data_IF_042169018469
#
_entry.id   IF_042169018469
#
_cell.length_a   1.000
_cell.length_b   1.000
_cell.length_c   1.000
_cell.angle_alpha   90.00
_cell.angle_beta   90.00
_cell.angle_gamma   90.00
#
_symmetry.space_group_name_H-M   'P 1'
#
loop_
_entity.id
_entity.type
_entity.pdbx_description
1 polymer ?
#
# COMPACT_ATOMS: atom_id res chain seq x y z
N UNK A 1 -26.87 1.95 -2.85
CA UNK A 1 -26.35 1.13 -1.68
C UNK A 1 -24.93 0.77 -2.47
N UNK A 2 -23.87 1.57 -1.99
CA UNK A 2 -22.70 2.03 -2.49
C UNK A 2 -22.08 0.20 -2.88
N UNK A 3 -22.15 -0.26 -3.99
CA UNK A 3 -21.64 -0.97 -4.41
C UNK A 3 -20.27 -1.81 -3.66
N UNK A 4 -19.31 -0.80 -3.26
CA UNK A 4 -17.66 -1.03 -2.68
C UNK A 4 -17.91 -1.59 -1.28
N UNK A 5 -19.40 -1.10 -0.25
CA UNK A 5 -19.49 -1.20 0.92
C UNK A 5 -20.15 -2.76 1.29
N UNK A 6 -20.72 -3.45 0.00
CA UNK A 6 -21.45 -4.53 -0.13
C UNK A 6 -20.45 -5.87 -0.33
N UNK A 7 -19.61 -5.28 -1.40
CA UNK A 7 -18.24 -6.09 -1.30
C UNK A 7 -17.53 -5.99 -0.07
N UNK A 8 -16.81 -4.93 0.60
CA UNK A 8 -15.99 -5.15 1.87
C UNK A 8 -16.71 -6.06 2.69
N UNK A 9 -18.42 -5.87 3.29
CA UNK A 9 -18.73 -6.39 3.98
C UNK A 9 -18.58 -8.51 3.61
N UNK A 10 -18.63 -8.67 2.23
CA UNK A 10 -18.80 -9.89 1.81
C UNK A 10 -17.29 -10.28 1.93
N UNK A 11 -16.15 -9.32 1.33
CA UNK A 11 -14.83 -9.84 2.21
C UNK A 11 -14.52 -10.02 3.65
N UNK A 12 -15.23 -9.68 4.58
CA UNK A 12 -15.21 -9.87 5.61
C UNK A 12 -15.51 -10.83 6.34
N UNK A 13 -16.85 -11.35 5.77
CA UNK A 13 -17.88 -12.56 6.00
C UNK A 13 -16.96 -13.67 5.50
N UNK A 14 -16.52 -13.92 4.20
CA UNK A 14 -15.55 -14.41 3.20
C UNK A 14 -14.46 -15.15 4.38
N UNK A 15 -13.80 -13.84 5.04
CA UNK A 15 -11.75 -14.17 5.81
C UNK A 15 -12.28 -14.70 6.94
N UNK A 16 -13.81 -14.12 7.97
CA UNK A 16 -13.57 -14.58 8.61
C UNK A 16 -14.40 -16.63 8.48
N UNK A 17 -14.92 -16.66 7.73
CA UNK A 17 -15.11 -18.32 7.46
C UNK A 17 -13.97 -18.53 6.91
N UNK A 18 -13.50 -18.65 6.41
CA UNK A 18 -11.90 -19.23 5.91
C UNK A 18 -10.67 -19.53 7.28
N UNK A 19 -10.93 -18.59 8.40
CA UNK A 19 -10.28 -18.42 9.73
C UNK A 19 -10.99 -19.27 11.03
N UNK A 20 -12.98 -19.20 10.62
CA UNK A 20 -13.29 -19.72 11.82
C UNK A 20 -12.66 -21.05 12.52
N UNK A 21 -12.03 -21.92 12.33
CA UNK A 21 -11.43 -22.85 12.84
C UNK A 21 -10.27 -22.56 13.29
N UNK A 22 -9.36 -21.51 12.62
CA UNK A 22 -7.98 -21.45 12.71
C UNK A 22 -8.00 -20.66 14.45
N UNK A 23 -7.34 -20.64 15.55
CA UNK A 23 -7.18 -20.44 16.86
C UNK A 23 -6.39 -19.15 16.95
N UNK A 24 -5.59 -18.81 16.16
CA UNK A 24 -4.80 -18.06 15.96
C UNK A 24 -5.50 -16.69 14.80
N UNK A 25 -5.80 -17.11 13.83
CA UNK A 25 -5.88 -16.22 12.45
C UNK A 25 -7.38 -15.69 12.99
N UNK A 26 -8.64 -16.35 13.65
CA UNK A 26 -9.67 -16.13 13.83
C UNK A 26 -10.01 -14.73 14.58
N UNK A 27 -8.78 -14.27 15.52
CA UNK A 27 -8.88 -13.29 17.14
C UNK A 27 -8.09 -12.26 16.05
N UNK A 28 -7.23 -12.33 14.91
CA UNK A 28 -6.57 -11.23 13.93
C UNK A 28 -7.75 -10.76 12.72
N UNK A 29 -8.47 -11.55 12.20
CA UNK A 29 -9.02 -11.02 10.98
C UNK A 29 -11.01 -10.69 11.65
N UNK A 30 -10.96 -10.64 13.82
CA UNK A 30 -11.62 -10.52 14.02
C UNK A 30 -11.73 -8.80 14.77
N UNK A 31 -10.32 -8.82 14.61
CA UNK A 31 -9.88 -7.26 15.29
C UNK A 31 -9.77 -6.47 14.59
N UNK A 32 -10.44 -5.29 15.05
CA UNK A 32 -10.39 -4.05 14.23
C UNK A 32 -9.64 -3.24 13.13
N UNK A 33 -8.43 -3.66 14.24
CA UNK A 33 -6.73 -3.25 13.62
C UNK A 33 -7.06 -4.05 11.85
N UNK A 34 -7.15 -5.29 12.02
CA UNK A 34 -7.04 -5.99 10.69
C UNK A 34 -8.15 -5.19 9.61
N UNK A 35 -9.26 -4.51 10.24
CA UNK A 35 -10.56 -3.65 9.16
C UNK A 35 -9.81 -2.17 9.13
N UNK A 36 -9.11 -2.24 9.76
CA UNK A 36 -8.54 -0.46 9.96
C UNK A 36 -8.33 0.41 8.33
N UNK A 37 -9.07 1.50 8.33
CA UNK A 37 -8.19 2.43 6.90
C UNK A 37 -9.50 1.88 5.73
N UNK A 38 -8.85 2.05 4.71
CA UNK A 38 -9.35 2.41 3.56
C UNK A 38 -9.85 1.58 2.44
N UNK A 39 -9.08 -0.05 3.07
CA UNK A 39 -9.20 -1.14 2.03
C UNK A 39 -9.46 -0.98 0.41
N UNK A 40 -8.12 -0.69 0.13
CA UNK A 40 -7.73 0.45 -1.32
C UNK A 40 -7.74 -0.62 -1.99
N UNK A 41 -6.22 -1.37 -1.69
CA UNK A 41 -6.11 -3.01 -2.30
C UNK A 41 -7.57 -3.98 -2.85
N UNK A 42 -8.45 -3.90 -1.58
CA UNK A 42 -10.17 -4.88 -2.20
C UNK A 42 -10.58 -3.70 -3.05
N UNK A 43 -10.09 -2.28 -3.43
CA UNK A 43 -11.19 -1.79 -4.10
C UNK A 43 -10.78 -1.84 -5.25
N UNK A 44 -9.21 -1.39 -5.14
CA UNK A 44 -8.43 -2.05 -6.88
C UNK A 44 -8.63 -2.85 -7.71
N UNK A 45 -8.88 -4.00 -6.40
CA UNK A 45 -8.89 -5.58 -7.00
C UNK A 45 -10.68 -5.63 -7.82
N UNK A 46 -11.66 -4.99 -7.20
CA UNK A 46 -13.04 -4.63 -7.45
C UNK A 46 -13.00 -4.11 -8.95
N UNK A 47 -12.48 -2.86 -8.74
CA UNK A 47 -12.96 -1.72 -10.06
C UNK A 47 -12.16 -2.18 -11.28
N UNK A 48 -10.41 -2.77 -10.96
CA UNK A 48 -9.89 -3.40 -12.06
C UNK A 48 -10.70 -4.86 -12.73
N UNK A 49 -11.47 -5.30 -11.70
CA UNK A 49 -11.67 -6.53 -12.08
C UNK A 49 -12.89 -6.89 -12.70
N UNK A 50 -13.98 -5.64 -12.20
CA UNK A 50 -14.92 -5.60 -13.33
C UNK A 50 -15.21 -4.85 -14.96
N UNK A 51 -13.80 -4.01 -14.56
CA UNK A 51 -13.14 -3.17 -15.82
C UNK A 51 -13.23 -4.40 -16.98
N UNK A 52 -12.57 -5.54 -16.25
CA UNK A 52 -12.23 -7.06 -17.22
C UNK A 52 -12.81 -7.89 -17.46
N UNK A 53 -14.42 -7.73 -16.97
CA UNK A 53 -15.22 -8.72 -16.55
C UNK A 53 -15.24 -9.87 -15.89
N UNK A 54 -14.89 -9.59 -14.80
CA UNK A 54 -14.42 -10.97 -13.63
C UNK A 54 -15.68 -10.85 -12.95
N UNK A 55 -15.89 -12.17 -12.74
CA UNK A 55 -16.90 -12.48 -11.62
C UNK A 55 -16.59 -12.01 -10.00
N UNK A 56 -17.72 -11.34 -9.17
CA UNK A 56 -17.37 -10.55 -8.54
C UNK A 56 -16.79 -11.94 -7.32
N UNK A 57 -17.27 -12.96 -6.99
CA UNK A 57 -16.63 -14.30 -6.28
C UNK A 57 -15.32 -14.30 -6.46
N UNK A 58 -14.83 -14.44 -7.50
CA UNK A 58 -13.43 -14.49 -7.68
C UNK A 58 -12.62 -13.12 -7.69
N UNK A 59 -13.09 -11.95 -7.41
CA UNK A 59 -12.29 -10.82 -7.06
C UNK A 59 -12.43 -10.71 -5.88
N UNK A 60 -13.31 -11.37 -4.62
CA UNK A 60 -13.24 -11.61 -3.25
C UNK A 60 -12.20 -12.31 -2.80
N UNK A 61 -12.13 -13.64 -3.97
CA UNK A 61 -11.19 -14.25 -3.22
C UNK A 61 -9.80 -13.82 -3.25
N UNK A 62 -9.09 -12.91 -4.99
CA UNK A 62 -8.11 -12.48 -4.94
C UNK A 62 -8.05 -10.97 -3.88
N UNK A 63 -9.09 -10.89 -3.14
CA UNK A 63 -9.26 -9.10 -2.64
C UNK A 63 -8.51 -9.85 -1.16
N UNK A 64 -9.23 -10.96 -0.83
CA UNK A 64 -8.83 -11.80 0.37
C UNK A 64 -7.39 -12.46 0.49
N UNK A 65 -6.72 -12.76 -0.44
CA UNK A 65 -5.03 -13.18 -0.08
C UNK A 65 -4.42 -11.25 -0.40
N UNK A 66 -4.72 -11.11 -1.09
CA UNK A 66 -4.01 -9.43 -1.36
C UNK A 66 -4.48 -8.69 0.12
N UNK A 67 -5.25 -8.62 0.81
CA UNK A 67 -5.69 -8.06 2.30
C UNK A 67 -4.56 -9.30 3.29
N UNK A 68 -4.59 -10.22 3.23
CA UNK A 68 -4.15 -10.92 4.05
C UNK A 68 -2.84 -10.19 4.34
N UNK A 69 -1.92 -10.48 2.69
CA UNK A 69 -0.68 -9.96 2.42
C UNK A 69 -0.10 -8.83 3.31
N UNK A 70 -1.22 -7.77 2.84
CA UNK A 70 -0.88 -6.61 3.57
C UNK A 70 -0.94 -6.12 4.61
N UNK A 71 -1.94 -6.60 5.74
CA UNK A 71 -2.17 -6.96 7.02
C UNK A 71 -0.81 -7.60 7.43
N UNK A 72 -0.65 -8.64 6.94
CA UNK A 72 1.75 -9.05 7.34
C UNK A 72 2.21 -8.18 7.36
N UNK A 73 2.33 -7.03 6.17
CA UNK A 73 3.12 -6.00 6.29
C UNK A 73 2.93 -5.13 7.36
N UNK A 74 1.97 -4.43 7.65
CA UNK A 74 1.44 -3.71 8.61
C UNK A 74 1.81 -4.07 9.79
N UNK A 75 1.52 -5.22 10.30
CA UNK A 75 2.06 -5.87 11.70
C UNK A 75 3.75 -6.02 11.91
N UNK A 76 4.35 -6.15 10.57
CA UNK A 76 5.80 -6.73 10.81
C UNK A 76 6.39 -5.22 10.78
N UNK A 77 5.90 -3.99 10.00
CA UNK A 77 6.08 -2.52 10.15
C UNK A 77 6.03 -1.83 11.46
N UNK A 78 4.43 -2.40 12.29
CA UNK A 78 4.17 -1.54 13.34
C UNK A 78 5.27 -2.33 14.32
N UNK A 79 6.00 -3.74 14.49
CA UNK A 79 6.49 -4.43 14.99
C UNK A 79 7.78 -3.94 15.31
N UNK A 80 8.88 -3.62 13.96
CA UNK A 80 9.88 -2.97 13.43
C UNK A 80 10.27 -1.64 14.05
N UNK A 81 8.65 -0.64 13.89
CA UNK A 81 8.63 0.78 14.15
C UNK A 81 8.67 0.90 15.41
N UNK A 82 8.12 0.42 16.57
CA UNK A 82 7.52 0.19 17.49
C UNK A 82 6.45 1.24 17.81
N UNK A 83 5.76 1.33 16.72
CA UNK A 83 3.97 1.97 17.00
C UNK A 83 3.44 1.42 17.52
N UNK A 84 2.92 1.82 18.71
CA UNK A 84 2.06 1.21 19.70
C UNK A 84 0.64 1.19 18.82
N UNK A 85 0.36 1.71 18.50
CA UNK A 85 -1.05 2.66 17.80
C UNK A 85 -1.12 2.53 15.95
N UNK A 86 -2.04 1.62 15.36
CA UNK A 86 -2.42 2.12 14.02
C UNK A 86 -3.71 2.88 13.66
N UNK A 87 -4.26 3.90 13.80
CA UNK A 87 -5.56 4.51 13.08
C UNK A 87 -6.40 4.37 13.92
N UNK A 88 -5.59 4.59 15.21
CA UNK A 88 -6.58 4.39 16.82
C UNK A 88 -7.08 3.11 16.82
N UNK A 89 -6.19 2.22 16.26
CA UNK A 89 -6.39 0.62 16.49
C UNK A 89 -4.34 0.28 17.57
N UNK A 90 -5.18 -0.30 18.99
CA UNK A 90 -3.84 -0.92 19.58
C UNK A 90 -3.08 -1.84 18.35
N UNK A 91 -1.41 -1.79 18.09
CA UNK A 91 -1.00 -2.74 17.24
C UNK A 91 -0.69 -4.25 18.17
N UNK A 92 -1.00 -5.33 16.99
CA UNK A 92 -0.82 -6.66 17.26
C UNK A 92 0.33 -6.79 18.42
N UNK A 93 1.68 -6.29 17.86
CA UNK A 93 2.55 -6.05 19.05
C UNK A 93 2.69 -5.62 20.41
N UNK A 94 2.03 -4.56 20.49
CA UNK A 94 1.24 -4.23 21.89
C UNK A 94 0.35 -5.27 22.54
N UNK A 95 -0.48 -5.32 21.52
CA UNK A 95 -1.71 -6.45 21.90
C UNK A 95 -1.15 -7.77 22.74
N UNK A 96 -0.42 -8.22 22.00
CA UNK A 96 0.10 -9.61 21.87
C UNK A 96 1.31 -10.46 22.31
N UNK A 97 2.14 -8.92 22.55
CA UNK A 97 3.57 -9.01 22.01
C UNK A 97 4.58 -8.82 21.39
N UNK A 98 5.58 -9.08 20.91
CA UNK A 98 6.62 -8.82 20.01
C UNK A 98 6.43 -10.10 18.98
N UNK A 99 6.62 -11.31 19.72
CA UNK A 99 7.08 -12.90 19.28
C UNK A 99 5.97 -13.11 18.70
N UNK A 100 4.10 -13.07 19.11
CA UNK A 100 3.40 -13.17 18.31
C UNK A 100 3.01 -12.21 17.31
N UNK A 101 2.90 -10.94 17.55
CA UNK A 101 3.12 -10.78 16.20
C UNK A 101 4.12 -10.88 15.33
N UNK A 102 5.07 -11.05 15.13
CA UNK A 102 6.19 -11.70 14.31
C UNK A 102 5.39 -12.79 13.73
N UNK A 103 5.19 -13.48 14.83
CA UNK A 103 4.58 -15.15 13.56
C UNK A 103 3.34 -14.67 13.11
N UNK A 104 2.36 -14.14 13.80
CA UNK A 104 1.18 -13.55 13.16
C UNK A 104 1.39 -13.29 11.51
N UNK A 105 2.40 -12.22 11.31
CA UNK A 105 2.71 -11.81 10.16
C UNK A 105 3.10 -12.82 9.19
N UNK A 106 4.17 -13.54 9.40
CA UNK A 106 4.87 -14.74 8.99
C UNK A 106 3.09 -16.02 8.54
N UNK A 107 2.07 -16.21 9.69
CA UNK A 107 1.19 -16.65 9.29
C UNK A 107 0.39 -16.34 8.46
N UNK A 108 0.09 -14.88 8.19
CA UNK A 108 -0.49 -14.08 7.55
C UNK A 108 0.32 -14.40 5.90
N UNK A 109 1.21 -14.11 5.98
CA UNK A 109 2.19 -14.07 4.47
C UNK A 109 2.11 -15.29 4.17
N UNK A 110 2.11 -17.09 4.78
CA UNK A 110 1.98 -18.39 4.28
C UNK A 110 0.73 -18.80 3.76
N UNK A 111 -0.39 -18.28 4.92
CA UNK A 111 -1.93 -17.86 4.38
C UNK A 111 -2.29 -17.23 2.82
N UNK A 112 -1.68 -16.16 3.07
CA UNK A 112 -1.88 -15.27 1.39
C UNK A 112 -1.52 -16.58 0.27
N UNK A 113 -0.17 -17.19 0.50
CA UNK A 113 0.22 -17.86 -0.66
C UNK A 113 -0.85 -19.17 -0.71
N UNK A 114 -1.38 -20.11 0.42
CA UNK A 114 -2.06 -21.00 -0.01
C UNK A 114 -3.69 -20.60 0.00
N UNK A 115 -4.01 -19.71 0.17
CA UNK A 115 -5.28 -19.18 -0.20
C UNK A 115 -5.30 -19.23 -1.77
N UNK A 116 -4.30 -18.26 -1.82
CA UNK A 116 -4.49 -18.23 -3.40
C UNK A 116 -4.03 -19.85 -4.63
N UNK A 117 -3.29 -20.83 -3.90
CA UNK A 117 -3.62 -22.22 -4.41
C UNK A 117 -4.20 -22.69 -4.27
N UNK A 118 -5.18 -22.42 -3.70
CA UNK A 118 -7.05 -22.89 -3.34
C UNK A 118 -8.20 -23.01 -4.25
N UNK A 119 -8.04 -21.66 -4.43
CA UNK A 119 -9.02 -21.02 -5.16
C UNK A 119 -9.14 -22.11 -6.36
N UNK A 120 -10.78 -22.16 -6.86
CA UNK A 120 -10.97 -23.15 -7.84
C UNK A 120 -10.83 -22.75 -9.38
N UNK A 121 -9.87 -22.12 -9.90
CA UNK A 121 -9.30 -21.80 -11.41
C UNK A 121 -8.33 -22.91 -11.81
N UNK A 122 -8.03 -22.26 -12.97
CA UNK A 122 -6.47 -23.15 -13.81
C UNK A 122 -5.61 -22.89 -12.86
N UNK A 123 -5.00 -24.46 -12.83
CA UNK A 123 -3.60 -24.34 -12.25
C UNK A 123 -2.53 -23.41 -12.69
N UNK A 124 -2.52 -22.83 -13.89
CA UNK A 124 -1.47 -21.77 -14.52
C UNK A 124 -1.46 -20.85 -13.68
N UNK A 125 -3.08 -20.39 -13.66
CA UNK A 125 -3.25 -18.91 -12.76
C UNK A 125 -3.20 -19.00 -11.50
N UNK A 126 -3.48 -20.01 -10.90
CA UNK A 126 -2.74 -20.28 -9.49
C UNK A 126 -1.90 -20.51 -9.07
N UNK A 127 -0.40 -21.23 -9.68
CA UNK A 127 0.55 -20.95 -9.73
C UNK A 127 1.11 -19.91 -9.80
N UNK A 128 0.94 -18.41 -10.98
CA UNK A 128 1.15 -17.24 -11.20
C UNK A 128 0.91 -15.99 -10.24
N UNK A 129 -0.64 -16.69 -9.44
CA UNK A 129 -0.72 -15.86 -8.40
C UNK A 129 0.49 -16.22 -7.08
N UNK A 130 0.57 -17.26 -7.00
CA UNK A 130 1.77 -17.82 -5.47
C UNK A 130 3.26 -17.26 -6.12
N UNK A 131 3.61 -17.16 -7.54
CA UNK A 131 4.49 -16.68 -7.91
C UNK A 131 4.63 -15.01 -7.99
N UNK A 132 3.50 -14.33 -8.32
CA UNK A 132 3.06 -12.73 -7.45
C UNK A 132 3.19 -12.48 -6.19
N UNK A 133 2.60 -13.33 -5.28
CA UNK A 133 2.89 -12.80 -4.13
C UNK A 133 4.41 -13.16 -3.45
N UNK A 134 5.23 -14.41 -3.55
CA UNK A 134 5.60 -14.38 -3.56
C UNK A 134 7.27 -13.41 -3.63
N UNK A 135 7.08 -12.92 -5.06
CA UNK A 135 8.05 -12.09 -5.63
C UNK A 135 7.34 -10.41 -4.99
N UNK A 136 6.36 -10.09 -4.82
CA UNK A 136 5.97 -9.05 -3.70
C UNK A 136 6.25 -8.92 -2.28
N UNK A 137 6.38 -10.07 -1.62
CA UNK A 137 7.27 -10.34 -0.55
C UNK A 137 8.64 -9.93 -0.44
N UNK A 138 9.06 -10.55 -2.11
CA UNK A 138 10.83 -10.52 -1.67
C UNK A 138 11.16 -8.72 -1.93
N UNK A 139 10.06 -7.97 -3.15
CA UNK A 139 10.57 -6.70 -3.16
C UNK A 139 10.26 -5.78 -1.75
N UNK A 140 9.03 -6.07 -1.41
CA UNK A 140 8.83 -5.47 -0.42
C UNK A 140 9.83 -5.28 1.05
N UNK A 141 10.30 -6.75 1.19
CA UNK A 141 11.21 -6.70 1.91
C UNK A 141 12.03 -6.54 1.81
N UNK A 142 12.79 -6.43 0.23
CA UNK A 142 14.50 -5.47 0.13
C UNK A 142 13.71 -4.20 0.07
N UNK A 143 12.82 -3.46 -0.17
CA UNK A 143 12.44 -2.20 0.38
C UNK A 143 12.27 -1.68 1.77
N UNK A 144 11.84 -2.67 2.48
CA UNK A 144 11.94 -2.36 4.12
C UNK A 144 13.72 -2.17 4.23
N UNK A 145 14.16 -3.02 4.00
CA UNK A 145 15.48 -3.46 4.31
C UNK A 145 16.42 -1.80 3.68
N UNK A 146 16.28 -1.40 2.50
CA UNK A 146 16.66 -0.20 1.78
C UNK A 146 16.23 0.69 2.55
N UNK A 147 15.03 0.92 3.59
CA UNK A 147 14.24 1.95 4.30
C UNK A 147 15.17 1.97 5.32
N UNK A 148 15.95 1.31 6.29
CA UNK A 148 16.27 1.47 7.50
C UNK A 148 18.18 1.41 6.76
N UNK A 149 18.73 0.97 5.81
CA UNK A 149 19.81 1.60 5.12
C UNK A 149 20.02 2.83 4.61
N UNK A 150 18.59 3.37 4.89
CA UNK A 150 19.18 4.82 3.22
C UNK A 150 19.66 6.04 4.40
N UNK A 151 19.61 6.15 5.57
CA UNK A 151 20.54 7.43 6.22
C UNK A 151 21.76 7.07 5.85
N UNK A 152 22.25 5.94 5.31
CA UNK A 152 24.07 6.19 5.07
C UNK A 152 23.81 6.56 3.58
N UNK A 153 23.62 7.34 2.70
CA UNK A 153 23.57 7.18 1.57
C UNK A 153 23.89 8.67 0.99
N UNK A 154 24.24 9.19 -0.36
CA UNK A 154 25.20 10.44 -0.51
C UNK A 154 23.57 11.02 -1.00
N UNK A 155 24.03 12.35 -0.52
CA UNK A 155 22.90 13.38 -1.03
C UNK A 155 22.78 13.60 -2.97
N UNK A 156 23.43 12.51 -3.49
CA UNK A 156 23.48 12.90 -5.40
C UNK A 156 22.52 12.11 -6.10
N UNK A 157 21.67 11.28 -4.85
CA UNK A 157 20.74 9.88 -5.78
C UNK A 157 19.34 9.78 -4.93
N UNK A 158 19.35 11.38 -3.93
CA UNK A 158 17.99 10.96 -3.30
C UNK A 158 16.44 10.68 -3.91
N UNK A 159 16.40 11.40 -4.94
CA UNK A 159 14.86 11.17 -5.32
C UNK A 159 15.19 9.77 -6.17
N UNK A 160 15.98 9.32 -7.08
CA UNK A 160 16.22 7.92 -7.35
C UNK A 160 16.08 7.29 -6.34
N UNK A 161 17.19 6.67 -5.25
CA UNK A 161 16.79 5.96 -3.83
C UNK A 161 15.20 6.30 -3.70
N UNK A 162 14.80 7.06 -3.44
CA UNK A 162 13.78 7.07 -2.51
C UNK A 162 11.91 6.88 -3.14
N UNK A 163 12.37 6.70 -4.70
CA UNK A 163 11.68 6.29 -5.14
C UNK A 163 11.45 4.63 -5.49
N UNK A 164 12.95 4.24 -5.98
CA UNK A 164 13.51 2.87 -5.98
C UNK A 164 13.02 2.19 -4.49
N UNK A 165 12.83 2.40 -3.00
CA UNK A 165 12.26 2.37 -1.89
C UNK A 165 10.96 2.09 -1.98
N UNK A 166 10.40 3.22 -2.09
CA UNK A 166 8.93 3.44 -2.19
C UNK A 166 8.50 2.68 -2.95
N UNK A 167 8.93 2.46 -4.44
CA UNK A 167 8.12 1.42 -5.44
C UNK A 167 8.55 -0.12 -4.51
N UNK A 168 9.57 -0.11 -4.14
CA UNK A 168 9.84 -1.47 -3.79
C UNK A 168 9.13 -2.04 -2.69
N UNK A 169 9.06 -1.03 -1.45
CA UNK A 169 7.74 -1.52 -0.31
C UNK A 169 6.55 -1.24 -0.27
N UNK A 170 6.47 -0.33 -0.93
CA UNK A 170 4.64 0.68 -1.57
C UNK A 170 3.90 0.00 -2.58
N UNK A 171 5.08 0.41 -3.41
CA UNK A 171 4.18 -0.06 -4.92
C UNK A 171 3.77 -1.35 -5.02
N UNK A 172 4.64 -2.57 -4.96
CA UNK A 172 4.63 -3.64 -5.56
C UNK A 172 2.91 -4.21 -4.74
N UNK A 173 3.34 -3.51 -3.33
CA UNK A 173 1.68 -3.72 -2.52
C UNK A 173 0.17 -3.34 -3.19
N UNK A 174 0.69 -2.22 -3.86
CA UNK A 174 -0.76 -1.55 -4.33
C UNK A 174 -0.89 -1.89 -5.50
N UNK A 175 0.37 -2.33 -6.49
CA UNK A 175 0.25 -3.28 -7.64
C UNK A 175 -0.31 -4.58 -7.60
N UNK A 176 -0.46 -5.77 -6.50
CA UNK A 176 -0.61 -6.75 -6.66
C UNK A 176 -1.67 -7.25 -6.75
N UNK A 177 -3.30 -6.57 -6.31
CA UNK A 177 -4.43 -6.89 -6.35
C UNK A 177 -4.96 -6.71 -8.18
N UNK A 178 -4.09 -6.03 -8.43
CA UNK A 178 -4.91 -5.35 -10.27
C UNK A 178 -3.75 -6.61 -10.74
N UNK A 179 -2.44 -6.82 -10.55
CA UNK A 179 -1.99 -8.23 -11.33
C UNK A 179 -2.18 -9.17 -11.38
N UNK A 180 -2.94 -9.48 -10.47
CA UNK A 180 -3.65 -10.72 -10.27
C UNK A 180 -4.49 -10.99 -10.95
N UNK A 181 -5.60 -10.02 -10.75
CA UNK A 181 -6.99 -9.54 -11.30
C UNK A 181 -6.23 -9.66 -13.06
N UNK A 182 -5.54 -9.50 -13.59
CA UNK A 182 -5.25 -9.18 -14.97
C UNK A 182 -4.54 -10.72 -15.45
N UNK A 183 -3.79 -11.40 -13.96
CA UNK A 183 -3.75 -12.93 -14.51
C UNK A 183 -5.31 -14.01 -14.79
N UNK A 184 -5.68 -13.56 -13.80
CA UNK A 184 -7.01 -14.46 -13.97
C UNK A 184 -7.95 -13.79 -15.80
N UNK A 185 -7.94 -12.65 -15.39
CA UNK A 185 -8.43 -12.37 -16.84
C UNK A 185 -7.70 -12.43 -18.20
N UNK A 186 -6.22 -13.36 -18.24
CA UNK A 186 -5.45 -13.32 -19.20
C UNK A 186 -5.17 -12.48 -20.34
N UNK A 187 -4.39 -10.95 -19.60
CA UNK A 187 -3.81 -10.48 -20.34
C UNK A 187 -2.59 -10.35 -20.34
N UNK A 188 -2.24 -10.11 -21.49
CA UNK A 188 -0.91 -10.11 -21.86
C UNK A 188 0.05 -9.18 -21.20
N UNK A 189 1.86 -9.53 -21.00
CA UNK A 189 2.82 -8.91 -20.43
C UNK A 189 2.52 -7.65 -20.41
N UNK A 190 2.28 -6.58 -21.53
CA UNK A 190 2.30 -5.38 -21.87
C UNK A 190 1.23 -4.74 -20.94
N UNK A 191 0.16 -5.50 -20.87
CA UNK A 191 -0.78 -4.85 -19.69
C UNK A 191 -0.49 -5.08 -18.14
N UNK A 192 0.10 -6.47 -18.04
CA UNK A 192 0.47 -6.03 -16.63
C UNK A 192 1.69 -5.72 -16.34
N UNK A 193 2.54 -4.68 -17.28
CA UNK A 193 3.71 -3.69 -16.95
C UNK A 193 3.09 -2.50 -17.16
N UNK A 194 2.10 -2.19 -17.35
CA UNK A 194 1.13 -1.05 -17.84
C UNK A 194 0.43 -1.10 -16.72
N UNK A 195 0.02 -1.48 -15.98
CA UNK A 195 -0.79 -2.20 -14.56
C UNK A 195 0.45 -2.06 -13.35
N UNK A 196 1.58 -2.60 -13.25
CA UNK A 196 2.42 -2.47 -12.32
C UNK A 196 2.62 -0.81 -12.36
N UNK A 197 3.25 0.02 -13.64
CA UNK A 197 3.25 1.09 -13.68
C UNK A 197 2.69 2.09 -13.27
N UNK A 198 0.98 2.39 -13.70
CA UNK A 198 -0.17 2.56 -12.54
C UNK A 198 -0.26 2.88 -11.41
N UNK A 199 -0.09 1.71 -10.90
CA UNK A 199 -0.22 1.23 -9.52
C UNK A 199 0.78 1.77 -7.99
N UNK A 200 2.19 1.46 -8.81
CA UNK A 200 3.23 1.93 -8.23
C UNK A 200 3.52 3.57 -8.35
N UNK A 201 3.15 4.18 -9.96
CA UNK A 201 3.36 5.60 -9.67
C UNK A 201 2.25 6.47 -9.00
N UNK A 202 1.22 5.46 -8.30
CA UNK A 202 0.04 5.67 -7.46
C UNK A 202 0.25 5.81 -6.21
N UNK A 203 1.26 4.82 -5.49
CA UNK A 203 2.38 4.14 -4.41
C UNK A 203 2.72 5.33 -3.82
N UNK A 204 3.67 5.90 -4.56
CA UNK A 204 5.01 6.46 -4.76
C UNK A 204 3.96 7.97 -4.43
N UNK A 205 2.86 8.50 -5.26
CA UNK A 205 2.39 9.74 -4.64
C UNK A 205 1.89 9.51 -3.27
N UNK A 206 1.26 8.13 -3.31
CA UNK A 206 0.97 8.46 -1.52
C UNK A 206 1.75 8.27 -0.51
N UNK A 207 3.31 7.89 -0.66
CA UNK A 207 4.26 7.85 0.36
C UNK A 207 4.60 9.52 0.50
N UNK A 208 4.63 10.03 -0.92
CA UNK A 208 4.84 11.22 -0.38
C UNK A 208 3.86 12.50 0.11
N UNK A 209 2.70 12.00 0.04
CA UNK A 209 1.60 12.15 0.75
C UNK A 209 1.63 12.38 2.23
N UNK A 210 1.85 10.95 2.59
CA UNK A 210 2.33 10.46 4.07
C UNK A 210 3.38 10.87 4.32
N UNK A 211 4.37 11.16 4.11
CA UNK A 211 5.66 12.01 4.38
C UNK A 211 5.49 13.49 4.64
N UNK A 212 4.64 14.22 3.58
CA UNK A 212 3.57 15.29 3.71
C UNK A 212 3.20 15.80 5.25
N UNK A 213 2.21 14.26 4.92
CA UNK A 213 1.18 14.63 6.62
C UNK A 213 2.06 14.38 8.19
N UNK A 214 3.47 13.56 7.82
CA UNK A 214 4.13 14.01 8.94
C UNK A 214 5.12 14.84 9.20
N UNK A 215 6.10 14.99 8.10
CA UNK A 215 6.60 16.46 7.94
C UNK A 215 5.69 17.85 8.26
N UNK A 216 4.33 18.02 8.56
CA UNK A 216 3.66 19.06 8.92
C UNK A 216 2.92 18.56 9.98
N UNK A 217 3.45 17.48 10.70
CA UNK A 217 2.67 17.24 11.98
C UNK A 217 1.53 17.17 12.02
N UNK A 218 0.66 16.68 10.99
CA UNK A 218 -0.99 16.83 10.57
C UNK A 218 -0.96 14.87 10.41
N UNK A 219 -0.16 14.37 10.83
CA UNK A 219 -0.93 12.73 10.57
C UNK A 219 -1.08 12.02 11.40
N UNK A 220 -2.66 11.78 10.98
CA UNK A 220 -3.54 11.03 11.73
C UNK A 220 -3.01 9.73 12.76
N UNK A 221 -3.42 9.44 14.08
CA UNK A 221 -3.29 7.93 14.23
C UNK A 221 -2.11 7.28 14.25
N UNK A 222 -1.04 7.87 14.37
CA UNK A 222 0.42 7.90 14.77
C UNK A 222 1.23 9.20 15.87
N UNK A 223 2.29 9.44 16.00
CA UNK A 223 3.30 10.70 17.17
C UNK A 223 3.49 11.40 15.80
N UNK A 224 3.49 12.84 15.90
CA UNK A 224 4.28 13.55 15.11
C UNK A 224 5.23 13.94 14.76
N UNK A 225 5.69 14.13 13.50
CA UNK A 225 6.84 13.99 13.15
C UNK A 225 7.43 12.76 13.65
N UNK A 226 7.05 11.39 13.26
CA UNK A 226 7.85 10.00 13.81
C UNK A 226 8.69 9.55 12.76
N UNK A 227 8.86 9.91 11.51
CA UNK A 227 9.58 9.86 10.49
C UNK A 227 10.93 10.45 10.92
N UNK A 228 10.79 11.57 11.27
CA UNK A 228 12.07 12.17 12.38
C UNK A 228 12.53 11.66 13.13
N UNK A 229 11.70 11.63 14.22
CA UNK A 229 12.61 10.45 15.55
C UNK A 229 12.76 9.36 15.51
N UNK A 230 12.14 8.64 14.27
CA UNK A 230 12.61 7.08 13.86
C UNK A 230 13.63 7.33 12.67
N UNK A 231 14.08 8.49 12.51
CA UNK A 231 15.32 8.73 11.20
C UNK A 231 14.92 7.80 10.10
N UNK A 232 13.63 7.88 9.55
CA UNK A 232 12.95 7.03 8.46
C UNK A 232 12.83 8.30 7.18
N UNK A 233 13.54 7.56 6.00
CA UNK A 233 13.16 8.62 4.98
C UNK A 233 12.12 9.44 4.34
N UNK A 234 12.08 10.28 4.73
CA UNK A 234 11.45 10.94 4.23
C UNK A 234 11.51 12.10 3.55
N UNK A 235 10.84 12.27 2.13
CA UNK A 235 11.41 12.99 1.00
C UNK A 235 11.43 14.71 1.35
N UNK A 236 10.47 15.07 2.54
CA UNK A 236 10.53 16.48 2.55
C UNK A 236 12.12 16.72 3.61
N UNK A 237 12.47 16.24 4.21
CA UNK A 237 13.70 16.18 5.18
C UNK A 237 14.56 15.83 4.48
N UNK A 238 14.56 14.98 3.75
CA UNK A 238 15.77 14.68 2.65
C UNK A 238 16.51 15.73 1.59
N UNK A 239 15.19 15.98 1.14
CA UNK A 239 15.48 17.59 0.10
C UNK A 239 15.86 18.54 0.93
N UNK A 240 15.26 18.92 1.94
CA UNK A 240 15.81 19.80 2.64
C UNK A 240 17.20 20.09 3.26
N UNK A 241 17.69 18.70 3.27
CA UNK A 241 19.26 18.47 3.75
C UNK A 241 20.14 18.67 2.59
N UNK A 242 19.88 18.58 1.32
CA UNK A 242 20.25 18.64 0.03
C UNK A 242 20.25 19.73 -0.70
N UNK A 243 21.68 19.90 -1.85
CA UNK A 243 21.61 21.26 -2.49
C UNK A 243 20.88 20.89 -3.77
N UNK A 244 19.93 19.83 -4.23
CA UNK A 244 19.41 19.87 -5.24
C UNK A 244 18.15 21.17 -5.75
N UNK A 245 17.44 21.52 -4.45
CA UNK A 245 16.46 22.70 -4.43
C UNK A 245 16.70 23.70 -3.72
N UNK A 246 17.55 24.68 -3.80
CA UNK A 246 17.49 25.93 -2.43
C UNK A 246 16.59 26.28 -2.50
N UNK A 247 15.73 25.70 -1.63
CA UNK A 247 14.72 27.37 -1.48
C UNK A 247 13.13 27.18 -2.27
N UNK A 248 13.16 25.56 -3.18
CA UNK A 248 11.86 25.50 -3.43
C UNK A 248 11.42 23.94 -3.86
N UNK A 249 11.71 22.97 -2.27
CA UNK A 249 12.00 21.98 -1.94
C UNK A 249 10.21 21.49 -2.05
N UNK A 250 9.29 22.36 -1.54
CA UNK A 250 7.71 22.33 -1.70
C UNK A 250 7.09 21.90 -3.08
N UNK A 251 7.29 23.28 -3.72
CA UNK A 251 6.89 22.83 -5.35
C UNK A 251 7.56 21.83 -5.88
N UNK A 252 8.70 21.74 -5.81
CA UNK A 252 9.32 20.78 -6.17
C UNK A 252 8.62 19.10 -6.51
N UNK A 253 8.44 19.17 -4.99
CA UNK A 253 7.95 17.59 -4.57
C UNK A 253 6.40 17.78 -5.05
N UNK A 254 5.89 18.65 -5.02
CA UNK A 254 4.66 19.07 -5.46
C UNK A 254 3.92 18.68 -6.92
N UNK A 255 4.89 19.43 -7.74
CA UNK A 255 5.15 18.69 -8.88
C UNK A 255 5.41 17.37 -9.63
N UNK A 256 6.72 16.87 -8.54
CA UNK A 256 6.46 15.55 -8.69
C UNK A 256 5.66 14.71 -8.48
N UNK A 257 4.81 14.75 -7.76
CA UNK A 257 3.57 13.73 -7.14
C UNK A 257 2.52 14.21 -8.43
N UNK A 258 2.65 15.13 -8.78
CA UNK A 258 1.40 15.54 -9.77
C UNK A 258 2.13 14.63 -11.01
N UNK A 259 3.31 14.95 -11.37
CA UNK A 259 4.00 14.25 -12.49
C UNK A 259 3.68 12.54 -12.75
N UNK A 260 3.61 12.01 -11.40
CA UNK A 260 3.35 10.47 -11.05
C UNK A 260 1.75 10.45 -11.51
N UNK A 261 1.29 11.48 -10.57
CA UNK A 261 -0.43 10.67 -10.93
C UNK A 261 -0.81 11.16 -12.43
N UNK A 262 -0.35 12.00 -13.05
CA UNK A 262 -0.63 12.41 -14.54
C UNK A 262 -0.46 10.75 -15.38
N UNK A 263 1.43 10.16 -14.72
CA UNK A 263 1.40 9.39 -15.85
C UNK A 263 0.52 8.26 -15.57
N UNK A 264 0.07 7.78 -14.53
CA UNK A 264 -0.75 6.87 -13.92
C UNK A 264 -2.27 6.81 -14.38
N UNK A 265 -2.53 7.82 -14.61
CA UNK A 265 -4.17 8.58 -15.28
C UNK A 265 -3.74 8.34 -16.92
N UNK A 266 -2.79 8.73 -17.61
CA UNK A 266 -2.61 8.46 -19.11
C UNK A 266 -2.70 6.76 -19.31
N UNK A 267 -1.66 6.43 -18.52
CA UNK A 267 -1.52 4.79 -19.03
C UNK A 267 -3.36 4.05 -18.51
N UNK A 268 -4.04 4.07 -17.15
CA UNK A 268 -5.26 3.61 -16.90
C UNK A 268 -5.82 3.94 -18.22
N UNK A 269 -5.62 5.04 -18.37
CA UNK A 269 -6.91 5.24 -20.11
C UNK A 269 -6.74 4.21 -21.32
N UNK A 270 -5.13 4.48 -20.93
CA UNK A 270 -5.49 3.38 -22.24
C UNK A 270 -5.22 1.73 -22.07
N UNK A 271 -5.43 1.39 -20.87
CA UNK A 271 -5.34 -0.09 -20.34
C UNK A 271 -6.40 -0.89 -19.54
N UNK A 272 -7.29 0.44 -18.78
CA UNK A 272 -8.53 -0.25 -17.89
C UNK A 272 -9.19 0.97 -18.04
N UNK A 273 -10.13 1.52 -19.21
CA UNK A 273 -10.50 2.84 -19.33
C UNK A 273 -12.11 2.65 -18.24
N UNK A 274 -12.12 1.90 -18.05
CA UNK A 274 -13.86 1.86 -16.96
C UNK A 274 -13.53 2.04 -15.96
N UNK A 275 -12.34 2.51 -15.48
CA UNK A 275 -11.81 2.69 -14.12
C UNK A 275 -11.63 4.14 -13.59
N UNK A 276 -12.28 5.22 -14.54
CA UNK A 276 -12.17 6.84 -14.41
C UNK A 276 -12.94 7.27 -13.26
N UNK A 277 -13.74 6.77 -12.70
CA UNK A 277 -14.98 7.23 -11.74
C UNK A 277 -14.00 6.10 -10.29
N UNK A 278 -13.34 5.52 -10.23
CA UNK A 278 -12.53 4.82 -9.04
C UNK A 278 -11.48 5.59 -9.11
N UNK A 279 -10.59 6.20 -9.96
CA UNK A 279 -9.73 6.91 -9.79
C UNK A 279 -10.35 8.38 -9.10
N UNK A 280 -10.59 9.16 -9.80
CA UNK A 280 -11.35 10.64 -9.52
C UNK A 280 -11.75 10.04 -8.30
N UNK A 281 -12.77 9.38 -8.02
CA UNK A 281 -13.68 9.46 -6.99
C UNK A 281 -12.59 8.55 -5.60
N UNK A 282 -11.93 7.78 -5.35
CA UNK A 282 -11.50 6.78 -4.48
C UNK A 282 -9.55 7.16 -5.25
N UNK A 283 -9.15 6.70 -5.44
CA UNK A 283 -7.36 6.91 -5.69
C UNK A 283 -7.03 8.39 -5.62
N UNK A 284 -7.79 9.20 -6.14
CA UNK A 284 -6.84 10.57 -6.25
C UNK A 284 -7.50 11.50 -4.93
N UNK A 285 -8.30 11.51 -4.11
CA UNK A 285 -9.00 11.70 -2.86
C UNK A 285 -7.74 11.31 -1.75
N UNK A 286 -7.69 9.42 -2.02
CA UNK A 286 -6.44 8.95 -1.00
C UNK A 286 -5.24 9.54 -1.12
N UNK A 287 -4.67 9.66 -2.20
CA UNK A 287 -3.02 10.08 -2.85
C UNK A 287 -3.08 11.70 -2.37
N UNK A 288 -3.82 12.29 -2.02
CA UNK A 288 -3.73 13.79 -2.03
C UNK A 288 -3.90 14.81 -0.30
N UNK A 289 -3.71 15.51 -0.16
CA UNK A 289 -4.07 16.04 1.13
C UNK A 289 -5.47 16.36 0.94
N UNK A 290 -6.64 16.30 1.78
CA UNK A 290 -7.59 17.58 1.67
C UNK A 290 -7.61 17.77 3.14
N UNK A 291 -7.81 18.87 3.50
CA UNK A 291 -7.56 19.74 2.83
C UNK A 291 -6.27 19.97 2.61
N UNK A 292 -6.31 21.35 1.32
CA UNK A 292 -4.55 21.92 1.15
C UNK A 292 -4.34 22.76 2.25
N UNK A 293 -3.03 22.18 2.31
CA UNK A 293 -2.49 23.09 3.81
C UNK A 293 -2.51 24.72 3.49
N UNK A 294 -2.73 25.26 4.53
CA UNK A 294 -3.31 26.30 4.68
C UNK A 294 -2.11 27.47 4.67
N UNK A 295 -2.24 28.53 3.68
CA UNK A 295 -0.46 29.20 2.97
C UNK A 295 -0.15 29.97 4.14
N UNK A 296 -0.88 29.99 5.95
CA UNK A 296 -0.48 30.26 7.01
C UNK A 296 0.58 29.81 8.37
N UNK A 297 1.03 28.25 7.82
CA UNK A 297 1.76 27.37 8.36
C UNK A 297 3.00 27.70 7.40
N UNK A 298 3.56 29.05 8.84
CA UNK A 298 5.05 29.24 8.98
C UNK A 298 5.94 27.69 9.02
N UNK A 299 6.68 27.39 8.00
CA UNK A 299 7.88 26.61 8.61
C UNK A 299 8.35 26.51 9.64
N UNK A 300 8.16 25.60 11.14
CA UNK A 300 9.10 25.59 12.14
C UNK A 300 10.24 25.19 11.85
N UNK A 301 10.86 26.18 11.23
CA UNK A 301 12.48 26.05 10.88
C UNK A 301 13.47 27.35 10.50
N UNK A 302 13.50 28.39 10.69
CA UNK A 302 13.80 29.23 10.56
C UNK A 302 14.07 30.29 11.64
N UNK A 303 14.87 29.82 12.28
CA UNK A 303 15.21 30.88 13.76
C UNK A 303 16.68 30.35 14.25
#
# INVERSE_FOLDING_TARGET
>A
MDCSLNFLSRLQWRLRNYFFEDPVLKDVVDDSYFWSGQKIRAKICLSVGKSFGLEEDLLLDIAAFTELLHNASLIHDDLIDNDDERRGCETPWKKYGRNKALLMGDLLIAKSVALSTNINTEPTVSVAWASEISNCVISAVRGAVNELDFASTSTDDILCKYTEMSRNKTGVMFALPARCVSIAAKKNQICLDSITEIFTNFAIAYQIRDDQADYLGVKKGRQNLSDLKNKRPNIYYLLESSTLCEGFHQEFIEDFQKDLIAKALDLAKMHIPDTSDFFSGIIIPFITLNPPIPSSIKLLGSS
#
